data_IF_233416339291
#
_entry.id   IF_233416339291
#
_cell.length_a   1.000
_cell.length_b   1.000
_cell.length_c   1.000
_cell.angle_alpha   90.00
_cell.angle_beta   90.00
_cell.angle_gamma   90.00
#
_symmetry.space_group_name_H-M   'P 1'
#
loop_
_entity.id
_entity.type
_entity.pdbx_description
1 polymer ?
#
# COMPACT_ATOMS: atom_id res chain seq x y z
N UNK A 1 12.26 21.42 8.53
CA UNK A 1 12.60 20.13 9.30
C UNK A 1 10.80 20.15 9.68
N UNK A 2 10.42 18.67 9.17
CA UNK A 2 8.88 18.23 9.61
C UNK A 2 8.75 16.95 10.18
N UNK A 3 7.75 16.48 9.33
CA UNK A 3 7.16 15.05 9.85
C UNK A 3 7.71 13.99 8.18
N UNK A 4 8.27 12.44 8.48
CA UNK A 4 7.69 11.31 7.54
C UNK A 4 6.68 10.42 7.67
N UNK A 5 5.60 10.88 6.73
CA UNK A 5 4.74 9.91 6.90
C UNK A 5 4.83 8.70 5.61
N UNK A 6 4.82 7.40 6.16
CA UNK A 6 5.02 5.95 5.63
C UNK A 6 3.55 5.43 5.20
N UNK A 7 3.06 5.19 3.87
CA UNK A 7 1.95 4.55 3.56
C UNK A 7 2.08 3.20 2.95
N UNK A 8 1.34 2.37 3.42
CA UNK A 8 1.29 0.94 2.93
C UNK A 8 0.61 0.56 1.71
N UNK A 9 -0.58 1.13 2.21
CA UNK A 9 -1.65 0.29 1.30
C UNK A 9 -2.96 1.74 1.10
N UNK A 10 -3.52 1.59 0.40
CA UNK A 10 -4.89 2.43 -0.03
C UNK A 10 -5.43 2.06 0.89
N UNK A 11 -6.52 3.12 1.15
CA UNK A 11 -7.91 2.58 1.86
C UNK A 11 -8.90 3.05 0.62
N UNK A 12 -9.49 1.82 -0.25
CA UNK A 12 -10.17 1.57 -1.31
C UNK A 12 -11.45 1.36 -0.66
N UNK A 13 -12.43 1.27 -1.36
CA UNK A 13 -13.88 1.01 -1.69
C UNK A 13 -14.77 -0.14 -1.38
N UNK A 14 -13.37 -1.04 -1.61
CA UNK A 14 -13.82 -2.82 -1.14
C UNK A 14 -13.52 -3.04 0.09
N UNK A 15 -12.45 -2.20 0.75
CA UNK A 15 -11.60 -2.06 1.91
C UNK A 15 -12.71 -1.68 2.73
N UNK A 16 -13.33 -0.48 2.46
CA UNK A 16 -14.38 0.38 2.95
C UNK A 16 -15.75 -0.37 3.30
N UNK A 17 -15.90 -1.04 2.58
CA UNK A 17 -16.95 -2.31 2.25
C UNK A 17 -16.53 -3.12 3.49
N UNK A 18 -15.81 -3.85 3.71
CA UNK A 18 -15.44 -4.41 5.08
C UNK A 18 -15.55 -3.84 6.05
N UNK A 19 -14.76 -2.60 6.27
CA UNK A 19 -14.84 -2.31 7.08
C UNK A 19 -16.52 -1.56 8.01
N UNK A 20 -16.98 -1.14 7.22
CA UNK A 20 -18.90 -1.45 7.87
C UNK A 20 -19.45 -1.88 7.71
N UNK A 21 -19.00 -3.68 7.01
CA UNK A 21 -20.29 -4.61 7.07
C UNK A 21 -19.79 -5.47 7.83
N UNK A 22 -19.70 -5.80 9.41
CA UNK A 22 -19.42 -6.71 10.20
C UNK A 22 -19.28 -8.00 10.19
N UNK A 23 -20.77 -8.49 9.53
CA UNK A 23 -21.10 -9.54 9.48
C UNK A 23 -20.44 -10.30 8.15
N UNK A 24 -20.02 -9.45 6.97
CA UNK A 24 -19.11 -9.83 6.01
C UNK A 24 -17.52 -10.22 6.38
N UNK A 25 -17.20 -9.04 7.16
CA UNK A 25 -15.99 -9.33 7.73
C UNK A 25 -15.90 -10.55 8.74
N UNK A 26 -16.68 -10.59 9.56
CA UNK A 26 -16.56 -11.84 10.67
C UNK A 26 -16.94 -12.86 9.54
N UNK A 27 -17.54 -13.20 8.94
CA UNK A 27 -17.47 -14.22 7.85
C UNK A 27 -16.18 -14.65 7.07
N UNK A 28 -15.78 -13.09 6.23
CA UNK A 28 -14.83 -13.72 6.05
C UNK A 28 -13.20 -14.33 6.52
N UNK A 29 -13.41 -13.52 7.72
CA UNK A 29 -12.15 -13.89 8.61
C UNK A 29 -12.59 -15.86 9.19
N UNK A 30 -13.35 -15.81 9.47
CA UNK A 30 -13.98 -17.57 9.71
C UNK A 30 -13.73 -17.94 8.72
N UNK A 31 -13.90 -17.52 7.43
CA UNK A 31 -14.18 -19.09 6.44
C UNK A 31 -13.06 -19.05 5.69
N UNK A 32 -12.21 -17.91 5.17
CA UNK A 32 -10.94 -17.47 4.51
C UNK A 32 -10.12 -17.35 5.43
N UNK A 33 -8.62 -18.29 4.68
CA UNK A 33 -7.45 -17.98 4.78
C UNK A 33 -6.60 -16.18 4.82
N UNK A 34 -5.95 -15.24 6.12
CA UNK A 34 -6.01 -14.58 5.89
C UNK A 34 -5.26 -13.65 5.20
N UNK A 35 -4.56 -14.67 4.02
CA UNK A 35 -4.09 -13.96 2.45
C UNK A 35 -4.74 -13.56 1.76
N UNK A 36 -6.03 -13.81 1.99
CA UNK A 36 -7.50 -14.33 0.98
C UNK A 36 -8.15 -12.84 1.39
N UNK A 37 -7.72 -12.34 2.47
CA UNK A 37 -8.88 -10.68 3.05
C UNK A 37 -8.80 -10.02 2.42
N UNK A 38 -9.69 -9.00 1.93
CA UNK A 38 -10.27 -8.48 1.37
C UNK A 38 -9.61 -6.99 2.50
N UNK A 39 -8.54 -7.15 2.84
CA UNK A 39 -7.89 -6.12 3.62
C UNK A 39 -6.37 -5.33 2.86
N UNK A 40 -6.10 -4.04 3.62
CA UNK A 40 -4.94 -3.58 3.23
C UNK A 40 -3.74 -4.66 3.73
N UNK A 41 -2.33 -5.03 2.55
CA UNK A 41 -1.86 -5.85 2.63
C UNK A 41 -0.30 -4.69 2.07
N UNK A 42 1.03 -5.48 3.35
CA UNK A 42 1.91 -4.84 2.50
C UNK A 42 3.22 -5.26 0.96
N UNK A 43 2.17 -6.38 0.81
CA UNK A 43 3.05 -6.70 -0.49
C UNK A 43 1.81 -6.88 -2.28
N UNK A 44 2.38 -6.38 -2.89
CA UNK A 44 1.41 -6.78 -4.23
C UNK A 44 1.09 -8.44 -3.92
N UNK A 45 -0.25 -8.83 -4.33
CA UNK A 45 -1.08 -9.80 -4.17
C UNK A 45 0.18 -10.89 -5.17
N UNK A 46 0.95 -11.93 -4.51
CA UNK A 46 1.78 -12.86 -5.07
C UNK A 46 0.69 -14.02 -6.41
N UNK A 47 -0.62 -14.15 -6.24
CA UNK A 47 -1.14 -15.17 -6.57
C UNK A 47 -2.81 -14.60 -7.16
N UNK A 48 -3.06 -15.17 -8.26
CA UNK A 48 -4.49 -15.59 -8.60
C UNK A 48 -5.27 -15.90 -8.16
N UNK A 49 -5.30 -16.66 -7.34
CA UNK A 49 -6.40 -17.46 -6.29
C UNK A 49 -7.15 -16.30 -4.76
N UNK A 50 -6.78 -14.96 -5.15
CA UNK A 50 -7.03 -14.28 -4.35
C UNK A 50 -8.95 -14.60 -4.21
N UNK A 51 -9.40 -14.48 -3.36
CA UNK A 51 -11.02 -15.47 -3.43
C UNK A 51 -12.34 -14.17 -4.74
N UNK A 52 -12.53 -14.51 -5.21
CA UNK A 52 -13.68 -14.01 -6.25
C UNK A 52 -14.34 -13.05 -5.27
N UNK A 53 -13.92 -11.85 -5.49
CA UNK A 53 -14.80 -10.97 -5.15
C UNK A 53 -15.74 -10.70 -6.05
N UNK A 54 -17.27 -11.20 -5.92
CA UNK A 54 -18.78 -10.37 -6.10
C UNK A 54 -18.72 -10.32 -7.69
N UNK A 55 -18.95 -11.30 -8.52
CA UNK A 55 -19.77 -10.92 -9.86
C UNK A 55 -18.68 -10.25 -10.66
N UNK A 56 -17.40 -9.90 -11.37
CA UNK A 56 -17.18 -9.40 -12.05
C UNK A 56 -15.34 -9.44 -12.29
N UNK A 57 -14.56 -11.00 -11.31
CA UNK A 57 -13.50 -10.68 -11.89
C UNK A 57 -12.67 -12.14 -12.19
N UNK A 58 -12.88 -12.51 -13.33
CA UNK A 58 -11.91 -13.55 -14.75
C UNK A 58 -13.13 -14.50 -15.14
N UNK A 59 -13.20 -14.03 -16.10
CA UNK A 59 -13.09 -15.01 -17.05
C UNK A 59 -11.65 -15.72 -17.68
N UNK A 60 -11.16 -16.70 -17.50
CA UNK A 60 -10.09 -17.54 -17.91
C UNK A 60 -8.60 -16.83 -17.47
N UNK A 61 -8.22 -17.22 -16.52
CA UNK A 61 -6.79 -16.67 -15.85
C UNK A 61 -6.25 -15.46 -16.10
N UNK A 62 -6.76 -14.13 -16.49
CA UNK A 62 -6.82 -13.27 -17.03
C UNK A 62 -6.25 -11.94 -15.36
N UNK A 63 -5.82 -11.62 -15.42
CA UNK A 63 -5.34 -10.39 -14.68
C UNK A 63 -6.26 -9.55 -15.22
N UNK A 64 -7.18 -8.66 -14.35
CA UNK A 64 -8.55 -7.67 -14.82
C UNK A 64 -7.38 -6.09 -14.37
N UNK A 65 -6.97 -5.35 -15.34
CA UNK A 65 -6.36 -4.68 -15.13
C UNK A 65 -7.09 -3.13 -14.36
N UNK A 66 -8.05 -3.36 -13.63
CA UNK A 66 -9.33 -2.89 -13.06
C UNK A 66 -8.93 -3.05 -11.61
N UNK A 67 -8.55 -4.15 -11.27
CA UNK A 67 -8.91 -4.57 -9.77
C UNK A 67 -7.96 -3.84 -8.66
N UNK A 68 -8.58 -3.24 -8.08
CA UNK A 68 -8.26 -2.10 -6.81
C UNK A 68 -6.64 -2.83 -6.33
N UNK A 69 -5.55 -1.74 -5.93
CA UNK A 69 -4.50 -2.51 -5.40
C UNK A 69 -4.53 -2.29 -4.28
N UNK A 70 -4.33 -3.64 -3.16
CA UNK A 70 -4.05 -3.21 -1.71
C UNK A 70 -2.94 -3.46 -1.02
N UNK A 71 -1.71 -2.50 -1.56
CA UNK A 71 -0.52 -2.15 -1.22
C UNK A 71 -0.06 -1.37 -1.94
N UNK A 72 0.82 -0.50 -1.63
CA UNK A 72 1.26 0.82 -1.77
C UNK A 72 2.60 1.04 -1.34
N UNK A 73 3.48 1.91 -2.15
CA UNK A 73 4.80 2.15 -1.52
C UNK A 73 4.77 3.79 -2.04
N UNK A 74 4.38 4.23 -0.71
CA UNK A 74 4.08 5.76 -0.79
C UNK A 74 5.00 6.19 0.87
N UNK A 75 6.03 7.36 0.76
CA UNK A 75 6.96 7.72 1.54
C UNK A 75 6.09 9.64 1.49
N UNK A 76 5.60 9.95 2.22
CA UNK A 76 5.30 11.64 2.00
C UNK A 76 6.37 12.35 2.56
N UNK A 77 6.63 13.86 2.39
CA UNK A 77 6.98 14.71 3.86
C UNK A 77 6.36 15.52 4.33
N UNK A 78 5.89 15.97 5.46
CA UNK A 78 4.71 16.70 5.85
C UNK A 78 5.67 17.92 6.51
N UNK A 79 5.10 18.78 6.85
CA UNK A 79 5.11 20.09 7.52
C UNK A 79 4.64 19.99 9.07
N UNK A 80 5.33 21.30 9.91
CA UNK A 80 5.00 21.13 11.26
C UNK A 80 3.58 21.49 11.27
N UNK A 81 2.61 21.44 10.96
CA UNK A 81 0.86 21.42 10.35
C UNK A 81 0.71 20.43 9.45
N UNK A 82 1.20 19.01 9.68
CA UNK A 82 1.16 17.80 9.06
C UNK A 82 0.18 17.66 7.48
N UNK A 83 0.45 19.39 6.96
CA UNK A 83 0.35 19.06 5.76
C UNK A 83 1.17 18.51 4.62
N UNK A 84 0.67 17.47 3.59
CA UNK A 84 2.12 16.91 2.72
C UNK A 84 2.96 18.44 2.01
N UNK A 85 4.01 18.31 1.84
CA UNK A 85 4.98 19.26 1.17
C UNK A 85 5.92 18.22 0.04
N UNK A 86 5.98 17.20 -0.16
CA UNK A 86 6.52 16.24 -0.80
C UNK A 86 6.10 14.66 -0.83
N UNK A 87 6.03 14.19 -2.02
CA UNK A 87 5.50 12.60 -2.18
C UNK A 87 6.64 11.94 -3.23
N UNK A 88 6.81 10.56 -2.18
CA UNK A 88 7.53 9.76 -3.20
C UNK A 88 6.72 8.22 -3.53
N UNK A 89 6.59 7.95 -4.55
CA UNK A 89 6.21 6.71 -5.03
C UNK A 89 6.75 5.16 -5.74
N UNK A 90 6.46 4.51 -5.47
CA UNK A 90 7.03 3.19 -6.13
C UNK A 90 6.34 3.23 -7.38
N UNK A 91 6.25 3.26 -8.52
CA UNK A 91 6.37 2.77 -9.58
C UNK A 91 5.08 1.77 -9.62
N UNK A 92 4.19 1.80 -10.34
CA UNK A 92 3.00 0.68 -10.40
C UNK A 92 3.10 -1.02 -11.02
N UNK A 93 4.45 -0.67 -11.63
CA UNK A 93 5.06 -2.20 -10.85
C UNK A 93 6.37 -2.90 -10.44
N UNK A 94 6.55 -1.15 -9.47
CA UNK A 94 7.68 -1.17 -8.76
C UNK A 94 8.21 -2.37 -7.39
N UNK A 95 8.75 -2.74 -6.79
CA UNK A 95 9.32 -3.57 -5.69
C UNK A 95 9.12 -3.05 -4.41
N UNK A 96 8.71 -1.66 -4.31
CA UNK A 96 9.28 -1.06 -3.14
C UNK A 96 7.56 -0.91 -2.91
N UNK A 97 7.18 -2.00 -1.97
CA UNK A 97 5.72 -1.51 -1.12
C UNK A 97 5.94 -1.87 0.41
N UNK A 98 4.98 -1.84 0.39
CA UNK A 98 4.57 -2.03 2.41
C UNK A 98 5.74 -1.03 3.39
N UNK A 99 4.96 0.20 2.73
CA UNK A 99 6.50 1.50 3.25
C UNK A 99 6.06 1.42 4.77
N UNK A 100 7.14 0.99 5.54
CA UNK A 100 6.89 0.90 7.59
C UNK A 100 7.27 1.85 7.98
N UNK A 101 8.64 2.13 7.51
CA UNK A 101 9.17 3.48 8.43
C UNK A 101 10.58 4.43 7.50
N UNK A 102 10.23 5.66 7.93
CA UNK A 102 11.51 6.30 7.21
C UNK A 102 11.86 7.42 8.24
N UNK A 103 13.22 7.54 7.95
CA UNK A 103 13.95 8.42 8.55
C UNK A 103 14.52 9.50 7.74
N UNK A 104 15.02 10.93 8.34
CA UNK A 104 15.63 11.80 7.68
C UNK A 104 17.01 11.05 7.58
N UNK A 105 18.25 11.56 7.19
CA UNK A 105 19.19 11.07 7.15
C UNK A 105 20.31 11.55 6.11
N UNK A 106 21.55 12.14 6.02
CA UNK A 106 22.31 12.70 5.03
C UNK A 106 21.81 12.90 4.21
N UNK A 107 20.83 14.45 3.81
CA UNK A 107 20.52 15.30 3.55
C UNK A 107 19.52 14.02 2.15
N UNK A 108 18.77 12.79 2.75
CA UNK A 108 18.20 12.24 1.97
C UNK A 108 17.50 11.16 2.82
N UNK A 109 16.23 10.58 2.46
CA UNK A 109 15.12 9.84 3.33
C UNK A 109 15.76 8.36 3.17
N UNK A 110 16.14 7.67 4.23
CA UNK A 110 15.69 5.60 4.84
C UNK A 110 14.86 5.60 4.89
N UNK A 111 14.16 4.81 3.87
CA UNK A 111 13.30 4.23 4.22
C UNK A 111 13.26 2.32 4.17
N UNK A 112 12.00 1.70 4.62
CA UNK A 112 11.73 0.31 5.01
C UNK A 112 10.45 -0.02 4.07
N UNK A 113 10.98 -0.61 3.03
CA UNK A 113 9.68 -1.36 2.23
C UNK A 113 9.58 -2.70 2.86
N UNK A 114 8.81 -3.24 4.28
CA UNK A 114 8.15 -4.78 4.69
C UNK A 114 7.96 -5.44 3.47
N UNK A 115 7.06 -4.99 2.24
CA UNK A 115 6.04 -5.66 2.04
C UNK A 115 7.28 -5.90 0.68
N UNK A 116 8.55 -5.13 0.27
CA UNK A 116 9.13 -5.19 -0.98
C UNK A 116 10.62 -6.05 -0.03
N UNK A 117 10.86 -6.21 0.69
CA UNK A 117 12.01 -6.62 1.01
C UNK A 117 13.24 -5.78 1.34
N UNK A 118 12.85 -4.65 1.38
CA UNK A 118 14.33 -3.74 0.73
C UNK A 118 14.28 -2.05 2.11
N UNK A 119 15.45 -1.48 1.96
CA UNK A 119 16.03 -0.41 2.17
C UNK A 119 16.18 0.19 1.51
N UNK A 120 15.37 1.55 0.94
CA UNK A 120 15.92 2.36 -0.06
C UNK A 120 16.44 3.69 0.75
N UNK A 121 16.93 4.35 -0.52
CA UNK A 121 17.54 5.91 0.05
C UNK A 121 16.81 6.49 -0.64
N UNK A 122 16.26 7.64 -1.04
CA UNK A 122 15.49 8.35 -2.09
C UNK A 122 16.19 10.04 -1.55
N UNK A 123 16.76 10.20 -2.72
CA UNK A 123 17.24 11.50 -2.94
C UNK A 123 16.14 12.31 -2.95
N UNK A 124 16.73 13.54 -1.45
CA UNK A 124 16.18 14.89 -1.59
C UNK A 124 16.01 15.58 -3.23
N UNK A 125 15.11 16.02 -3.90
CA UNK A 125 14.77 16.28 -4.56
C UNK A 125 15.57 17.54 -4.80
N UNK A 126 16.71 17.72 -5.83
CA UNK A 126 17.37 19.33 -5.89
C UNK A 126 16.01 20.28 -5.99
N UNK A 127 16.08 21.40 -5.47
CA UNK A 127 14.77 22.27 -5.68
C UNK A 127 13.87 23.04 -4.76
N UNK A 128 14.51 22.61 -3.50
CA UNK A 128 13.21 23.58 -2.88
C UNK A 128 14.75 24.24 -2.04
N UNK A 129 14.91 25.48 -2.48
CA UNK A 129 15.56 26.95 -2.47
C UNK A 129 14.22 27.73 -1.43
#
# INVERSE_FOLDING_TARGET
DGYLLCLFAPLNRLVEFVLQEDAYRLDMMREMDSQYWIAPSLSPASSFLEPLQNGGVVSMGVFKPWSPSRSYGLVARLDWSFQPIASYHSRANGRFHGMTSAIAHEGAIIATSKGGNHIIRIAAAEGAS
#
